data_IF_546522127806
#
_entry.id   IF_546522127806
#
_cell.length_a   1.000
_cell.length_b   1.000
_cell.length_c   1.000
_cell.angle_alpha   90.00
_cell.angle_beta   90.00
_cell.angle_gamma   90.00
#
_symmetry.space_group_name_H-M   'P 1'
#
loop_
_entity.id
_entity.type
_entity.pdbx_description
1 polymer ?
#
# COMPACT_ATOMS: atom_id res chain seq x y z
N UNK A 1 28.03 -10.55 -3.97
CA UNK A 1 27.82 -11.73 -4.51
C UNK A 1 27.41 -11.95 -3.04
N UNK A 2 26.16 -12.96 -2.87
CA UNK A 2 25.30 -13.35 -1.52
C UNK A 2 25.98 -13.68 -0.79
N UNK A 3 27.25 -14.53 -1.01
CA UNK A 3 28.16 -14.84 0.31
C UNK A 3 28.68 -13.62 0.90
N UNK A 4 29.20 -12.73 0.45
CA UNK A 4 29.98 -11.66 1.01
C UNK A 4 29.33 -10.66 2.00
N UNK A 5 27.83 -11.02 1.37
CA UNK A 5 26.84 -10.24 1.93
C UNK A 5 26.31 -10.68 3.60
N UNK A 6 26.36 -12.13 3.38
CA UNK A 6 25.75 -12.79 4.44
C UNK A 6 27.57 -12.81 5.26
N UNK A 7 28.48 -12.61 4.80
CA UNK A 7 29.75 -13.16 6.10
C UNK A 7 30.14 -11.59 6.38
N UNK A 8 30.10 -10.43 5.71
CA UNK A 8 29.83 -9.34 5.98
C UNK A 8 29.03 -9.07 7.20
N UNK A 9 27.88 -9.43 6.97
CA UNK A 9 26.65 -9.16 8.13
C UNK A 9 26.64 -10.12 9.54
N UNK A 10 27.09 -11.42 9.05
CA UNK A 10 27.36 -12.47 10.43
C UNK A 10 28.49 -11.85 11.25
N UNK A 11 29.24 -11.30 10.69
CA UNK A 11 30.39 -10.54 11.30
C UNK A 11 30.03 -9.34 12.03
N UNK A 12 29.28 -8.46 11.77
CA UNK A 12 28.67 -6.80 12.32
C UNK A 12 27.98 -7.61 13.27
N UNK A 13 26.78 -8.36 13.09
CA UNK A 13 26.14 -9.07 13.96
C UNK A 13 26.54 -9.92 15.45
N UNK A 14 27.84 -10.78 14.85
CA UNK A 14 28.53 -10.90 15.90
C UNK A 14 29.69 -10.49 16.95
N UNK A 15 29.83 -9.43 16.75
CA UNK A 15 30.34 -7.97 17.03
C UNK A 15 29.29 -7.24 18.43
N UNK A 16 27.97 -7.52 17.51
CA UNK A 16 26.57 -6.68 18.20
C UNK A 16 26.20 -7.62 19.49
N UNK A 17 26.56 -8.86 19.42
CA UNK A 17 26.26 -9.90 20.48
C UNK A 17 27.55 -10.13 21.07
N UNK A 18 28.22 -9.79 21.09
CA UNK A 18 29.41 -9.85 22.35
C UNK A 18 29.11 -8.99 22.98
N UNK A 19 28.65 -7.62 22.12
CA UNK A 19 28.60 -6.32 23.28
C UNK A 19 27.42 -6.28 24.45
N UNK A 20 26.51 -6.75 23.31
CA UNK A 20 25.07 -7.02 23.72
C UNK A 20 24.10 -8.66 23.72
N UNK A 21 24.75 -9.35 24.62
CA UNK A 21 24.10 -11.10 24.83
C UNK A 21 22.63 -10.98 24.17
N UNK A 22 22.16 -10.17 24.55
CA UNK A 22 20.86 -10.01 25.15
C UNK A 22 20.07 -10.04 23.27
N UNK A 23 20.39 -9.81 22.26
CA UNK A 23 20.24 -9.51 20.98
C UNK A 23 20.22 -11.16 20.27
N UNK A 24 20.65 -12.32 21.36
CA UNK A 24 20.47 -13.66 20.57
C UNK A 24 19.26 -13.85 20.55
N UNK A 25 18.87 -14.94 19.53
CA UNK A 25 17.93 -15.42 19.35
C UNK A 25 16.44 -14.43 19.46
N UNK A 26 15.35 -14.97 19.29
CA UNK A 26 14.56 -14.47 19.64
C UNK A 26 13.93 -13.42 20.25
N UNK A 27 14.90 -13.48 21.77
CA UNK A 27 14.68 -12.45 23.39
C UNK A 27 13.32 -12.91 24.09
N UNK A 28 13.05 -14.56 23.66
CA UNK A 28 11.17 -14.34 24.70
C UNK A 28 12.14 -14.46 26.14
N UNK A 29 13.14 -14.80 26.31
CA UNK A 29 14.38 -15.14 27.44
C UNK A 29 14.19 -13.82 28.37
N UNK A 30 14.81 -12.88 27.30
CA UNK A 30 15.09 -11.58 28.24
C UNK A 30 13.87 -10.58 28.18
N UNK A 31 12.17 -11.17 27.73
CA UNK A 31 11.39 -10.01 28.12
C UNK A 31 11.02 -10.88 29.15
N UNK A 32 11.40 -12.17 29.38
CA UNK A 32 10.64 -12.71 31.18
C UNK A 32 11.46 -11.84 32.10
N UNK A 33 12.87 -11.96 31.86
CA UNK A 33 13.97 -11.35 32.64
C UNK A 33 13.20 -10.24 32.83
N UNK A 34 12.78 -9.23 32.07
CA UNK A 34 12.39 -7.76 32.04
C UNK A 34 11.02 -7.70 33.00
N UNK A 35 10.14 -8.92 32.94
CA UNK A 35 8.72 -8.99 33.53
C UNK A 35 9.09 -9.53 35.44
N UNK A 36 10.19 -10.10 35.15
CA UNK A 36 10.29 -10.80 36.57
C UNK A 36 10.63 -9.29 37.61
N UNK A 37 10.92 -10.15 39.01
CA UNK A 37 11.48 -9.08 39.89
C UNK A 37 12.69 -8.48 40.07
N UNK A 38 13.76 -9.05 38.84
CA UNK A 38 15.11 -9.23 39.11
C UNK A 38 15.77 -8.54 37.42
N UNK A 39 15.51 -7.45 37.11
CA UNK A 39 15.83 -6.97 35.81
C UNK A 39 17.11 -7.25 35.31
N UNK A 40 17.73 -6.80 36.46
CA UNK A 40 19.33 -6.57 36.77
C UNK A 40 20.22 -7.76 36.12
N UNK A 41 19.51 -8.87 36.36
CA UNK A 41 20.31 -10.07 35.42
C UNK A 41 20.42 -10.27 34.05
N UNK A 42 19.97 -9.18 32.91
CA UNK A 42 20.29 -8.50 31.22
C UNK A 42 21.50 -8.09 31.86
N UNK A 43 22.42 -8.14 32.76
CA UNK A 43 23.41 -7.41 32.59
C UNK A 43 24.33 -8.22 32.88
N UNK A 44 24.28 -9.23 33.96
CA UNK A 44 25.25 -9.90 34.57
C UNK A 44 26.24 -10.88 33.38
N UNK A 45 25.79 -11.40 32.26
CA UNK A 45 26.68 -11.95 31.33
C UNK A 45 27.62 -10.76 30.08
N UNK A 46 27.27 -9.57 30.67
CA UNK A 46 27.57 -8.33 29.54
C UNK A 46 28.57 -7.68 30.06
N UNK A 47 29.49 -6.96 29.56
CA UNK A 47 30.41 -5.86 29.67
C UNK A 47 30.37 -4.71 30.69
N UNK A 48 28.81 -4.74 31.01
CA UNK A 48 28.00 -3.50 32.13
C UNK A 48 27.69 -4.10 33.38
N UNK A 49 28.24 -5.69 33.16
CA UNK A 49 27.99 -6.54 34.72
C UNK A 49 27.92 -5.34 36.22
N UNK A 50 29.27 -4.91 35.94
CA UNK A 50 29.27 -3.80 37.13
C UNK A 50 28.68 -3.18 37.73
N UNK A 51 27.90 -2.39 36.77
CA UNK A 51 27.04 -1.57 37.19
C UNK A 51 25.38 -2.53 37.07
N UNK A 52 25.32 -3.30 37.49
CA UNK A 52 23.38 -4.23 37.75
C UNK A 52 23.26 -3.21 38.38
N UNK A 53 23.61 -3.14 39.60
CA UNK A 53 22.67 -2.40 40.95
C UNK A 53 22.45 -0.75 40.88
N UNK A 54 22.81 -0.10 39.38
CA UNK A 54 22.08 0.96 39.16
C UNK A 54 21.49 1.22 38.09
N UNK A 55 20.56 1.49 39.01
CA UNK A 55 18.94 1.76 38.07
C UNK A 55 18.80 2.27 36.67
N UNK A 56 20.02 3.57 36.51
CA UNK A 56 20.17 4.34 35.56
C UNK A 56 20.60 3.46 34.55
N UNK A 57 21.69 3.21 35.02
CA UNK A 57 22.34 2.20 33.61
C UNK A 57 21.70 0.97 33.38
N UNK A 58 21.14 0.70 34.18
CA UNK A 58 20.18 -0.44 33.73
C UNK A 58 19.04 0.15 32.61
N UNK A 59 18.55 1.24 32.92
CA UNK A 59 17.60 2.17 31.93
C UNK A 59 18.63 2.38 30.78
N UNK A 60 19.46 2.77 30.79
CA UNK A 60 20.14 3.04 29.32
C UNK A 60 20.98 2.19 28.93
N UNK A 61 21.28 0.96 29.64
CA UNK A 61 20.99 -0.23 28.80
C UNK A 61 20.13 -1.37 27.90
N UNK A 62 19.13 -0.92 28.60
CA UNK A 62 17.84 -1.17 28.11
C UNK A 62 17.11 -0.51 26.85
N UNK A 63 17.64 0.54 27.35
CA UNK A 63 17.45 1.82 25.71
C UNK A 63 18.46 2.00 24.50
N UNK A 64 19.54 1.32 24.94
CA UNK A 64 20.96 1.14 24.17
C UNK A 64 20.57 -0.30 23.08
N UNK A 65 19.97 -1.01 23.83
CA UNK A 65 19.82 -2.53 23.78
C UNK A 65 18.88 -2.87 22.31
N UNK A 66 17.64 -1.61 23.12
CA UNK A 66 16.42 -1.14 22.10
C UNK A 66 16.72 -1.07 20.39
N UNK A 67 17.52 -0.20 20.34
CA UNK A 67 17.91 0.84 19.20
C UNK A 67 18.72 -0.34 18.58
N UNK A 68 19.92 -1.14 18.92
CA UNK A 68 20.47 -1.86 18.24
C UNK A 68 19.84 -2.93 18.27
N UNK A 69 18.76 -3.62 18.85
CA UNK A 69 17.69 -4.74 18.13
C UNK A 69 17.68 -4.16 16.88
N UNK A 70 16.92 -3.27 16.27
CA UNK A 70 16.32 -2.53 15.20
C UNK A 70 17.15 -2.53 14.10
N UNK A 71 18.28 -2.44 14.14
CA UNK A 71 19.75 -2.40 13.47
C UNK A 71 20.29 -3.93 13.54
N UNK A 72 20.14 -4.74 14.00
CA UNK A 72 20.11 -5.53 14.07
C UNK A 72 19.83 -7.04 13.47
N UNK A 73 18.27 -6.71 13.87
CA UNK A 73 17.15 -7.49 12.61
C UNK A 73 17.55 -6.69 11.35
N UNK A 74 17.29 -5.79 10.75
CA UNK A 74 17.95 -5.10 9.95
C UNK A 74 19.00 -5.74 8.93
N UNK A 75 20.33 -5.82 9.80
CA UNK A 75 21.02 -6.58 9.20
C UNK A 75 21.32 -7.81 8.96
N UNK A 76 20.75 -8.65 9.65
CA UNK A 76 20.10 -10.47 9.70
C UNK A 76 19.28 -10.23 8.41
N UNK A 77 18.19 -9.82 8.13
CA UNK A 77 17.64 -9.87 6.99
C UNK A 77 18.04 -9.33 5.70
N UNK A 78 18.50 -8.25 6.18
CA UNK A 78 19.46 -7.94 4.85
C UNK A 78 20.63 -8.37 4.55
N UNK A 79 21.10 -9.17 4.94
CA UNK A 79 22.31 -9.90 4.93
C UNK A 79 21.59 -11.70 4.68
N UNK A 80 20.49 -11.74 3.99
CA UNK A 80 20.27 -13.19 3.54
C UNK A 80 19.76 -14.22 4.44
N UNK A 81 19.94 -13.76 6.20
CA UNK A 81 19.35 -14.40 7.24
C UNK A 81 18.10 -14.91 7.28
N UNK A 82 17.37 -16.07 7.66
CA UNK A 82 16.06 -16.32 7.77
C UNK A 82 15.79 -15.96 8.72
N UNK A 83 14.47 -15.20 9.35
CA UNK A 83 14.26 -14.56 10.33
C UNK A 83 12.72 -13.72 10.01
N UNK A 84 12.09 -13.21 10.79
CA UNK A 84 11.11 -12.47 10.80
C UNK A 84 10.87 -10.89 11.55
N UNK A 85 10.03 -10.52 11.50
CA UNK A 85 9.77 -9.30 12.06
C UNK A 85 8.78 -9.17 13.41
N UNK A 86 8.28 -10.26 13.15
CA UNK A 86 7.20 -10.74 15.00
C UNK A 86 7.97 -10.41 15.99
N UNK A 87 8.68 -11.33 16.65
CA UNK A 87 9.61 -11.71 17.47
C UNK A 87 10.38 -10.26 17.94
N UNK A 88 11.23 -9.85 16.95
CA UNK A 88 11.28 -8.27 17.08
C UNK A 88 11.11 -7.29 17.42
N UNK A 89 10.10 -7.36 17.03
CA UNK A 89 9.01 -6.41 17.16
C UNK A 89 8.19 -6.20 18.88
N UNK A 90 8.07 -8.00 19.34
CA UNK A 90 7.43 -7.76 20.88
C UNK A 90 8.68 -7.47 21.65
N UNK A 91 10.04 -7.66 21.26
CA UNK A 91 11.48 -7.62 22.30
C UNK A 91 11.05 -6.50 22.32
N UNK A 92 10.79 -5.33 20.82
CA UNK A 92 11.11 -3.78 20.98
C UNK A 92 9.80 -3.20 22.08
N UNK A 93 8.87 -3.85 21.97
CA UNK A 93 7.38 -3.31 22.50
C UNK A 93 7.43 -3.67 24.29
N UNK A 94 8.32 -4.81 24.29
CA UNK A 94 8.61 -5.33 25.89
C UNK A 94 9.51 -3.94 26.73
N UNK A 95 10.72 -3.86 25.91
CA UNK A 95 11.66 -3.10 26.20
C UNK A 95 11.02 -1.55 26.34
N UNK A 96 10.72 -1.09 25.08
CA UNK A 96 9.89 -0.07 25.53
C UNK A 96 8.72 0.70 26.46
N UNK A 97 8.11 -0.61 27.09
CA UNK A 97 7.52 -0.55 28.17
C UNK A 97 7.73 -0.63 29.88
N UNK A 98 9.13 -1.27 29.50
CA UNK A 98 9.70 -1.11 30.78
C UNK A 98 10.77 0.18 30.96
N UNK A 99 11.12 0.43 29.80
CA UNK A 99 12.03 1.76 29.82
C UNK A 99 10.96 2.82 30.35
N UNK A 100 9.61 3.09 29.77
CA UNK A 100 8.83 4.00 29.86
C UNK A 100 8.36 3.42 31.75
N UNK A 101 8.13 2.65 32.19
CA UNK A 101 7.77 2.67 33.40
C UNK A 101 8.47 3.05 34.22
N UNK A 102 10.38 2.37 33.98
CA UNK A 102 11.02 2.06 34.81
C UNK A 102 11.80 3.67 35.17
N UNK A 103 11.78 4.51 33.86
CA UNK A 103 11.80 6.01 33.94
C UNK A 103 10.83 6.63 34.61
N UNK A 104 9.33 6.48 34.50
CA UNK A 104 8.89 7.09 35.39
C UNK A 104 8.90 7.05 36.89
N UNK A 105 9.21 5.59 37.36
CA UNK A 105 9.39 5.29 38.75
C UNK A 105 10.74 5.98 39.12
N UNK A 106 11.80 6.00 38.26
CA UNK A 106 12.92 6.32 38.46
C UNK A 106 12.51 8.51 38.66
N UNK A 107 11.95 8.82 38.29
CA UNK A 107 11.54 10.22 38.33
C UNK A 107 11.04 10.80 39.21
N UNK A 108 10.34 10.14 39.58
CA UNK A 108 9.40 10.08 40.95
C UNK A 108 8.28 10.65 40.58
N UNK A 109 7.89 10.53 39.46
CA UNK A 109 6.28 10.70 39.27
C UNK A 109 5.25 9.87 39.41
N UNK A 110 5.12 8.70 39.03
CA UNK A 110 4.31 7.30 39.66
C UNK A 110 5.14 6.55 39.81
N UNK A 111 4.31 5.15 40.68
CA UNK A 111 4.47 4.26 40.72
C UNK A 111 4.32 3.16 39.62
N UNK A 112 4.28 3.12 38.65
CA UNK A 112 3.93 2.25 37.95
C UNK A 112 4.37 0.86 38.14
N UNK A 113 3.44 -0.15 37.14
CA UNK A 113 3.78 -1.64 37.33
C UNK A 113 4.94 -2.23 36.38
N UNK A 114 5.95 -2.23 36.61
CA UNK A 114 6.65 -2.49 35.78
C UNK A 114 6.52 -3.60 34.87
N UNK A 115 6.22 -4.38 35.46
CA UNK A 115 5.61 -6.19 34.61
C UNK A 115 4.43 -5.87 33.60
N UNK A 116 3.98 -5.25 34.24
CA UNK A 116 2.33 -4.93 33.63
C UNK A 116 3.25 -4.14 32.49
N UNK A 117 3.50 -2.81 32.28
CA UNK A 117 3.84 -2.16 30.87
C UNK A 117 4.74 -2.72 30.22
N UNK A 118 5.93 -3.65 30.20
CA UNK A 118 5.99 -4.34 29.86
C UNK A 118 5.57 -5.26 28.57
N UNK A 119 4.49 -5.72 29.43
CA UNK A 119 3.52 -6.37 28.58
C UNK A 119 2.44 -6.17 27.49
N UNK A 120 2.01 -4.71 28.05
CA UNK A 120 1.19 -3.94 27.40
C UNK A 120 2.24 -3.21 25.99
N UNK A 121 3.40 -3.01 26.53
CA UNK A 121 3.86 -2.63 25.28
C UNK A 121 4.03 -3.40 24.29
N UNK A 122 4.42 -4.66 24.15
CA UNK A 122 4.14 -5.86 23.40
C UNK A 122 2.86 -5.89 22.37
N UNK A 123 1.73 -5.91 22.86
CA UNK A 123 0.29 -5.47 22.55
C UNK A 123 0.79 -3.83 21.11
N UNK A 124 0.74 -3.09 22.10
CA UNK A 124 1.09 -1.50 21.23
C UNK A 124 1.69 -1.64 20.34
N UNK A 125 3.16 -2.16 20.19
CA UNK A 125 4.42 -2.49 18.79
C UNK A 125 3.01 -3.57 18.02
N UNK A 126 2.30 -4.50 18.35
CA UNK A 126 1.87 -5.18 17.58
C UNK A 126 0.71 -5.02 17.10
N UNK A 127 -0.34 -3.81 17.44
CA UNK A 127 -1.31 -3.39 16.90
C UNK A 127 -1.21 -1.85 15.98
N UNK A 128 0.12 -1.14 16.52
CA UNK A 128 0.94 -0.49 15.57
C UNK A 128 1.79 -0.64 14.23
N UNK A 129 2.36 -1.41 14.64
CA UNK A 129 3.11 -1.71 13.47
C UNK A 129 2.74 -2.89 12.57
N UNK A 130 1.97 -3.93 12.83
CA UNK A 130 1.11 -5.19 12.25
C UNK A 130 -0.51 -5.02 11.41
N UNK A 131 -0.76 -3.42 12.27
CA UNK A 131 -2.50 -3.30 12.15
C UNK A 131 -3.34 -4.24 12.64
N UNK A 132 -2.84 -5.14 13.85
CA UNK A 132 -3.71 -6.41 14.09
C UNK A 132 -3.89 -6.09 15.70
N UNK A 133 -4.91 -5.32 16.17
CA UNK A 133 -4.64 -4.90 17.68
C UNK A 133 -5.67 -6.04 18.45
N UNK A 134 -6.31 -6.64 17.81
CA UNK A 134 -7.16 -7.98 18.21
C UNK A 134 -5.78 -9.15 18.57
N UNK A 135 -5.11 -8.99 17.14
CA UNK A 135 -3.61 -9.84 17.72
C UNK A 135 -3.14 -10.08 18.86
N UNK A 136 -2.62 -8.42 18.88
CA UNK A 136 -1.98 -7.93 20.03
C UNK A 136 -2.74 -8.35 21.39
N UNK A 137 -3.81 -8.00 21.84
CA UNK A 137 -4.91 -7.94 22.61
C UNK A 137 -4.32 -9.16 23.39
N UNK A 138 -4.99 -10.53 22.49
CA UNK A 138 -5.52 -12.04 22.50
C UNK A 138 -3.95 -12.94 22.93
N UNK A 139 -2.62 -12.74 22.08
CA UNK A 139 -1.66 -13.42 22.15
C UNK A 139 -0.85 -12.69 23.66
N UNK A 140 -1.08 -11.81 23.59
CA UNK A 140 -0.37 -11.42 24.84
C UNK A 140 -1.22 -11.43 25.84
N UNK A 141 -2.66 -11.61 26.12
CA UNK A 141 -3.21 -12.13 27.26
C UNK A 141 -3.37 -13.70 27.58
N UNK A 142 -2.94 -14.43 26.11
CA UNK A 142 -2.69 -15.87 26.59
C UNK A 142 -1.52 -15.77 26.97
N UNK A 143 -0.45 -15.18 26.60
CA UNK A 143 0.57 -15.50 26.94
C UNK A 143 1.20 -15.22 28.76
N UNK A 144 0.67 -14.51 29.03
CA UNK A 144 0.25 -14.29 30.53
C UNK A 144 -0.41 -15.28 31.32
N UNK A 145 -0.65 -16.07 30.46
CA UNK A 145 -1.99 -17.19 31.43
C UNK A 145 -3.11 -16.31 31.68
N UNK A 146 -3.68 -14.99 31.77
CA UNK A 146 -4.52 -14.37 32.44
C UNK A 146 -5.38 -12.94 31.54
N UNK A 147 -6.65 -12.51 31.83
CA UNK A 147 -7.01 -11.82 31.85
C UNK A 147 -7.25 -10.31 32.32
N UNK A 148 -6.22 -10.44 33.49
CA UNK A 148 -5.87 -9.26 34.22
C UNK A 148 -5.56 -7.91 33.54
N UNK A 149 -5.08 -7.88 32.58
CA UNK A 149 -4.85 -7.00 31.81
C UNK A 149 -5.63 -6.18 30.86
N UNK A 150 -6.48 -7.70 30.42
CA UNK A 150 -7.40 -6.89 29.63
C UNK A 150 -7.52 -5.70 28.97
N UNK A 151 -8.45 -5.05 29.87
CA UNK A 151 -8.27 -3.48 29.89
C UNK A 151 -7.31 -2.58 29.51
N UNK A 152 -6.09 -2.83 29.57
CA UNK A 152 -5.13 -2.28 29.19
C UNK A 152 -4.47 -2.40 28.02
N UNK A 153 -4.69 -3.54 27.77
CA UNK A 153 -4.36 -4.35 26.05
C UNK A 153 -5.11 -3.64 25.74
N UNK A 154 -6.45 -3.26 25.70
CA UNK A 154 -7.72 -3.04 24.68
C UNK A 154 -7.14 -1.58 24.31
N UNK A 155 -6.66 -0.65 25.30
CA UNK A 155 -6.74 0.73 25.70
C UNK A 155 -5.79 1.11 24.41
N UNK A 156 -4.40 0.62 24.80
CA UNK A 156 -2.73 0.91 24.28
C UNK A 156 -2.96 -0.08 22.88
N UNK A 157 -3.40 -1.27 22.67
CA UNK A 157 -3.45 -1.75 21.08
C UNK A 157 -4.20 -1.10 20.73
N UNK A 158 -5.66 -0.10 20.91
CA UNK A 158 -6.59 0.74 20.21
C UNK A 158 -5.87 1.60 19.95
N UNK A 159 -5.49 2.76 20.83
CA UNK A 159 -4.73 3.72 20.71
C UNK A 159 -3.40 3.81 19.36
N UNK A 160 -2.49 2.58 19.50
CA UNK A 160 -1.21 2.22 18.91
C UNK A 160 -1.73 2.09 17.03
N UNK A 161 -2.66 1.34 17.36
CA UNK A 161 -3.14 1.11 15.95
C UNK A 161 -3.84 2.95 15.10
N UNK A 162 -4.81 3.20 15.93
CA UNK A 162 -5.39 4.34 15.61
C UNK A 162 -4.34 5.33 14.84
N UNK A 163 -3.46 5.53 15.76
CA UNK A 163 -2.27 6.30 15.75
C UNK A 163 -0.91 5.76 14.54
N UNK A 164 -0.92 4.94 14.30
CA UNK A 164 0.07 4.17 13.69
C UNK A 164 -0.54 4.40 11.94
N UNK A 165 -2.27 3.87 11.91
CA UNK A 165 -2.50 4.31 10.70
C UNK A 165 -3.02 5.63 10.42
N UNK A 166 -2.99 6.37 10.66
CA UNK A 166 -2.85 7.72 10.67
C UNK A 166 -1.53 8.45 9.58
N UNK A 167 -0.45 8.00 10.32
CA UNK A 167 0.68 8.16 9.61
C UNK A 167 1.53 7.12 8.10
N UNK A 168 0.79 6.10 8.56
CA UNK A 168 0.94 4.98 7.59
C UNK A 168 -0.30 3.99 7.63
N UNK A 169 -0.77 3.93 6.05
CA UNK A 169 -1.84 3.16 6.00
C UNK A 169 -1.69 1.63 5.92
N UNK A 170 -0.70 1.46 5.51
CA UNK A 170 -0.30 0.08 5.09
C UNK A 170 0.26 -0.71 6.63
N UNK A 171 0.32 -1.87 6.80
CA UNK A 171 1.39 -2.82 7.70
C UNK A 171 2.73 -2.86 7.25
N UNK A 172 3.70 -3.18 8.25
CA UNK A 172 5.27 -3.26 6.93
C UNK A 172 4.53 -4.45 6.70
N UNK A 173 4.39 -5.58 7.00
CA UNK A 173 4.00 -7.04 6.20
C UNK A 173 3.64 -6.43 4.47
N UNK A 174 2.82 -5.61 4.35
CA UNK A 174 1.87 -4.92 3.17
C UNK A 174 2.81 -4.05 2.59
N UNK A 175 3.24 -3.28 3.18
CA UNK A 175 3.62 -1.74 2.14
C UNK A 175 4.70 -2.05 1.45
N UNK A 176 5.69 -3.25 1.23
CA UNK A 176 6.45 -2.93 0.04
C UNK A 176 5.53 -3.64 -0.92
N UNK A 177 4.06 -4.13 -1.00
CA UNK A 177 3.52 -4.96 -2.00
C UNK A 177 2.57 -3.78 -2.45
N UNK A 178 2.53 -3.08 -1.05
CA UNK A 178 1.17 -1.95 -1.97
C UNK A 178 2.19 -0.67 -2.58
N UNK A 179 3.27 -0.69 -2.30
CA UNK A 179 4.50 0.67 -3.25
C UNK A 179 4.05 0.02 -4.66
N UNK A 180 4.40 -1.30 -4.87
CA UNK A 180 4.67 -2.08 -6.26
C UNK A 180 3.08 -2.33 -6.75
N UNK A 181 2.33 -1.42 -6.21
CA UNK A 181 0.89 -1.60 -6.75
C UNK A 181 0.03 -3.02 -6.84
N UNK A 182 0.62 -3.94 -5.67
CA UNK A 182 0.13 -5.56 -5.55
C UNK A 182 -0.69 -5.45 -4.47
N UNK A 183 -0.85 -4.68 -3.46
CA UNK A 183 -1.43 -4.36 -2.23
C UNK A 183 -2.72 -4.62 -2.16
N UNK A 184 -3.44 -5.43 -2.22
CA UNK A 184 -5.01 -6.05 -1.93
C UNK A 184 -5.31 -4.95 -0.51
N UNK A 185 -6.22 -3.77 -0.58
CA UNK A 185 -6.64 -2.92 0.06
C UNK A 185 -8.84 -3.88 0.33
N UNK A 186 -9.32 -3.31 1.53
CA UNK A 186 -10.35 -4.17 1.63
C UNK A 186 -11.31 -3.58 0.49
N UNK A 187 -10.70 -2.28 -0.28
CA UNK A 187 -11.39 -2.32 -1.86
C UNK A 187 -11.15 -3.45 -2.82
N UNK A 188 -12.18 -4.15 -2.94
CA UNK A 188 -12.06 -5.35 -4.27
C UNK A 188 -11.65 -4.70 -5.54
N UNK A 189 -12.46 -3.42 -5.86
CA UNK A 189 -12.65 -2.75 -7.27
C UNK A 189 -11.40 -2.26 -7.63
N UNK A 190 -10.95 -1.32 -6.24
CA UNK A 190 -9.43 -0.72 -6.81
C UNK A 190 -8.15 -1.71 -6.59
N UNK A 191 -8.64 -2.90 -6.30
CA UNK A 191 -7.31 -4.06 -6.32
C UNK A 191 -7.45 -4.49 -7.70
N UNK A 192 -8.53 -5.06 -8.45
CA UNK A 192 -8.78 -5.61 -9.47
C UNK A 192 -8.56 -4.40 -11.11
N UNK A 193 -8.77 -2.84 -10.29
CA UNK A 193 -8.31 -2.43 -11.52
C UNK A 193 -6.81 -1.77 -10.87
N UNK A 194 -6.33 -2.21 -10.34
CA UNK A 194 -4.96 -1.41 -10.47
C UNK A 194 -4.02 -2.74 -11.05
N UNK A 195 -4.45 -3.73 -11.48
CA UNK A 195 -4.06 -4.92 -11.99
C UNK A 195 -4.20 -4.87 -13.31
N UNK A 196 -5.22 -4.08 -14.06
CA UNK A 196 -5.43 -4.18 -15.21
C UNK A 196 -4.28 -2.83 -15.96
N UNK A 197 -4.02 -3.47 -17.19
CA UNK A 197 -3.13 -2.30 -17.64
C UNK A 197 -3.64 -1.73 -19.25
N UNK A 198 -3.62 -0.43 -18.86
CA UNK A 198 -4.58 0.36 -20.02
C UNK A 198 -4.05 0.41 -21.03
N UNK A 199 -2.87 -0.05 -21.71
CA UNK A 199 -2.62 0.28 -23.19
C UNK A 199 -3.31 -1.43 -23.57
N UNK A 200 -3.47 -2.27 -22.71
CA UNK A 200 -3.85 -4.01 -22.99
C UNK A 200 -5.51 -3.54 -23.86
N UNK A 201 -6.09 -2.39 -23.43
CA UNK A 201 -7.53 -2.52 -23.87
C UNK A 201 -7.91 -1.19 -24.60
N UNK A 202 -7.04 -0.48 -25.18
CA UNK A 202 -6.77 0.49 -26.56
C UNK A 202 -7.45 -0.22 -27.75
N UNK A 203 -8.17 0.85 -28.26
CA UNK A 203 -8.66 0.43 -29.22
C UNK A 203 -8.33 1.10 -30.89
N UNK A 204 -7.18 0.89 -31.73
CA UNK A 204 -6.57 1.50 -32.39
C UNK A 204 -7.10 1.75 -33.75
N UNK A 205 -7.91 0.63 -33.92
CA UNK A 205 -8.71 0.91 -35.42
C UNK A 205 -10.09 1.04 -34.94
N UNK A 206 -9.96 2.54 -35.87
CA UNK A 206 -10.98 3.24 -35.97
C UNK A 206 -10.64 4.16 -37.23
N UNK A 207 -12.24 4.87 -37.53
CA UNK A 207 -12.13 5.42 -38.32
C UNK A 207 -12.38 7.41 -38.40
N UNK A 208 -11.81 7.95 -38.88
CA UNK A 208 -11.32 9.29 -39.11
C UNK A 208 -11.86 9.98 -40.20
N UNK A 209 -12.53 11.21 -39.96
CA UNK A 209 -13.43 12.17 -40.82
C UNK A 209 -12.62 13.58 -40.76
N UNK A 210 -12.56 14.60 -41.65
CA UNK A 210 -12.22 15.61 -41.25
C UNK A 210 -13.28 16.88 -41.12
N UNK A 211 -12.64 17.64 -40.11
CA UNK A 211 -14.27 18.13 -39.70
C UNK A 211 -14.81 19.46 -41.11
N UNK A 212 -14.08 19.65 -42.05
CA UNK A 212 -14.71 20.17 -42.92
C UNK A 212 -15.50 19.59 -43.89
N UNK A 213 -15.46 18.14 -44.38
CA UNK A 213 -16.29 17.14 -44.86
C UNK A 213 -17.37 17.23 -44.57
N UNK A 214 -18.52 16.92 -45.35
CA UNK A 214 -20.03 16.69 -45.20
C UNK A 214 -20.22 15.31 -44.83
N UNK A 215 -21.57 15.47 -43.66
CA UNK A 215 -21.82 14.05 -42.95
C UNK A 215 -22.55 12.88 -44.32
N UNK A 216 -22.28 13.33 -45.39
CA UNK A 216 -22.64 12.34 -46.54
C UNK A 216 -21.69 10.94 -46.56
N UNK A 217 -20.28 11.81 -46.49
CA UNK A 217 -18.89 10.90 -46.22
C UNK A 217 -19.20 10.50 -45.01
N UNK A 218 -19.81 10.85 -43.93
CA UNK A 218 -19.57 9.96 -42.66
C UNK A 218 -20.63 9.25 -42.76
N UNK A 219 -21.68 9.14 -43.60
CA UNK A 219 -23.08 8.30 -43.55
C UNK A 219 -22.73 7.13 -44.32
N UNK A 220 -21.64 7.20 -45.49
CA UNK A 220 -21.09 6.15 -46.09
C UNK A 220 -19.97 5.35 -45.30
N UNK A 221 -19.30 5.87 -44.56
CA UNK A 221 -18.21 5.21 -43.59
C UNK A 221 -19.41 4.28 -42.71
N UNK A 222 -20.74 5.14 -42.21
CA UNK A 222 -21.57 4.29 -41.29
C UNK A 222 -22.39 3.09 -42.24
N UNK A 223 -22.00 3.53 -43.71
CA UNK A 223 -22.68 2.21 -44.07
C UNK A 223 -21.97 0.53 -44.36
N UNK A 224 -20.67 1.23 -44.31
CA UNK A 224 -19.46 0.34 -44.55
C UNK A 224 -18.98 -0.36 -43.19
N UNK A 225 -19.30 0.16 -41.98
CA UNK A 225 -19.16 -0.05 -40.61
C UNK A 225 -19.65 -0.55 -39.66
N UNK A 226 -19.08 -1.20 -38.42
CA UNK A 226 -20.04 -1.58 -37.17
C UNK A 226 -19.53 -0.18 -36.75
N UNK A 227 -19.13 0.34 -36.64
CA UNK A 227 -18.37 1.91 -35.76
C UNK A 227 -19.89 2.45 -34.91
N UNK A 228 -19.72 3.03 -33.91
CA UNK A 228 -20.43 3.63 -33.04
C UNK A 228 -19.78 5.42 -33.14
N UNK A 229 -18.30 5.20 -32.85
CA UNK A 229 -17.81 6.42 -33.06
C UNK A 229 -16.75 6.74 -34.18
N UNK A 230 -16.34 8.02 -34.11
CA UNK A 230 -15.42 8.64 -35.18
C UNK A 230 -14.52 9.66 -34.85
N UNK A 231 -13.33 9.41 -35.04
CA UNK A 231 -12.30 10.70 -35.15
C UNK A 231 -12.70 11.76 -35.81
N UNK A 232 -12.29 13.14 -35.44
CA UNK A 232 -12.58 14.23 -35.62
C UNK A 232 -11.08 14.12 -35.91
N UNK A 233 -10.71 14.46 -36.80
CA UNK A 233 -8.91 14.60 -37.11
C UNK A 233 -8.67 15.90 -38.27
N UNK A 234 -7.54 16.97 -37.78
CA UNK A 234 -7.36 18.00 -38.88
C UNK A 234 -5.89 17.52 -40.05
N UNK A 235 -5.44 18.11 -40.71
CA UNK A 235 -4.63 17.57 -41.63
C UNK A 235 -3.04 17.17 -41.22
N UNK A 236 -2.96 17.46 -39.63
CA UNK A 236 -1.57 16.95 -38.76
C UNK A 236 -2.04 15.89 -38.37
N UNK A 237 -3.05 15.35 -38.00
CA UNK A 237 -3.67 13.93 -37.81
C UNK A 237 -3.92 13.84 -36.34
N UNK A 238 -3.97 15.64 -35.87
CA UNK A 238 -4.27 15.95 -33.86
C UNK A 238 -5.84 15.96 -33.84
N UNK A 239 -6.03 15.18 -33.20
CA UNK A 239 -7.56 15.45 -32.77
C UNK A 239 -8.63 16.20 -32.51
N UNK A 240 -9.51 16.46 -33.00
CA UNK A 240 -10.57 17.61 -32.74
C UNK A 240 -11.50 17.63 -31.88
N UNK A 241 -11.72 16.39 -32.08
CA UNK A 241 -13.46 15.88 -31.31
C UNK A 241 -13.98 14.30 -31.86
N UNK A 242 -14.72 13.88 -31.79
CA UNK A 242 -15.83 13.25 -31.37
C UNK A 242 -17.09 13.11 -32.68
N UNK A 243 -17.28 12.43 -33.70
CA UNK A 243 -18.47 12.54 -33.83
C UNK A 243 -18.81 10.87 -32.94
N UNK A 244 -20.21 10.79 -32.29
CA UNK A 244 -21.04 9.55 -31.64
C UNK A 244 -22.10 9.67 -33.10
N UNK A 245 -22.30 8.11 -33.48
CA UNK A 245 -23.62 8.01 -34.29
C UNK A 245 -24.91 8.16 -33.61
N UNK A 246 -25.09 7.87 -32.65
CA UNK A 246 -26.39 8.98 -31.40
C UNK A 246 -26.72 9.84 -31.67
N UNK A 247 -25.23 11.19 -31.80
CA UNK A 247 -25.62 12.70 -32.09
C UNK A 247 -26.11 12.97 -33.58
N UNK A 248 -25.67 11.93 -34.59
CA UNK A 248 -26.40 12.26 -35.99
C UNK A 248 -27.77 11.39 -36.50
N UNK A 249 -28.12 10.62 -35.57
CA UNK A 249 -29.23 9.50 -35.87
C UNK A 249 -30.90 9.98 -36.15
N UNK A 250 -30.76 11.50 -35.93
CA UNK A 250 -31.99 12.19 -36.55
C UNK A 250 -31.73 13.35 -37.81
N UNK A 251 -30.36 13.40 -37.81
CA UNK A 251 -29.69 14.09 -39.22
C UNK A 251 -29.93 13.11 -40.21
N UNK A 252 -29.49 11.77 -40.16
CA UNK A 252 -28.93 10.94 -41.45
C UNK A 252 -30.05 10.72 -42.27
N UNK A 253 -31.33 10.62 -41.81
CA UNK A 253 -32.64 10.80 -43.01
C UNK A 253 -33.31 11.40 -43.36
N UNK A 254 -32.63 12.77 -43.58
CA UNK A 254 -32.67 13.79 -43.86
C UNK A 254 -31.69 13.97 -45.24
N UNK A 255 -31.96 14.24 -46.37
CA UNK A 255 -30.90 13.78 -47.55
C UNK A 255 -30.66 14.74 -47.54
N UNK A 256 -31.21 16.75 -47.28
CA UNK A 256 -30.76 17.79 -47.39
C UNK A 256 -30.06 17.82 -46.30
N UNK A 257 -30.08 17.75 -44.95
CA UNK A 257 -29.64 18.39 -44.14
C UNK A 257 -28.03 17.45 -43.96
N UNK A 258 -27.90 15.89 -44.79
CA UNK A 258 -26.55 15.23 -44.67
C UNK A 258 -25.73 15.84 -45.78
N UNK A 259 -26.77 16.38 -46.80
CA UNK A 259 -25.61 17.41 -47.75
C UNK A 259 -24.76 18.41 -47.57
N UNK A 260 -25.83 18.86 -46.63
CA UNK A 260 -25.27 20.63 -46.21
C UNK A 260 -24.99 20.57 -44.73
N UNK A 261 -24.39 20.25 -44.17
CA UNK A 261 -23.91 20.27 -42.59
C UNK A 261 -22.70 19.05 -42.77
N UNK A 262 -21.65 19.87 -42.17
CA UNK A 262 -20.70 19.87 -41.74
C UNK A 262 -20.31 18.98 -40.77
N UNK A 263 -19.01 18.35 -41.21
CA UNK A 263 -18.69 17.33 -39.17
C UNK A 263 -18.21 18.05 -38.24
N UNK A 264 -17.70 19.16 -38.60
CA UNK A 264 -17.11 20.58 -37.39
C UNK A 264 -18.71 20.70 -36.88
N UNK A 265 -20.03 20.98 -37.37
CA UNK A 265 -21.25 21.41 -36.48
C UNK A 265 -21.73 20.28 -35.71
N UNK A 266 -21.61 19.53 -35.88
CA UNK A 266 -22.12 17.78 -35.45
C UNK A 266 -21.10 17.19 -34.40
N UNK A 267 -19.57 17.63 -34.38
CA UNK A 267 -18.65 17.19 -33.70
C UNK A 267 -19.11 17.37 -32.29
N UNK A 268 -18.39 16.56 -30.75
CA UNK A 268 -18.53 16.77 -29.82
C UNK A 268 -17.18 17.04 -29.10
N UNK A 269 -16.95 17.81 -28.33
CA UNK A 269 -15.46 18.75 -27.65
C UNK A 269 -14.90 17.25 -27.55
N UNK A 270 -13.27 17.34 -26.61
CA UNK A 270 -13.28 16.37 -25.90
C UNK A 270 -12.67 17.34 -24.49
N UNK A 271 -13.72 16.24 -24.09
CA UNK A 271 -13.84 16.78 -22.38
C UNK A 271 -13.11 15.97 -21.66
N UNK A 272 -12.71 14.85 -21.68
CA UNK A 272 -12.12 14.21 -20.80
C UNK A 272 -11.19 13.67 -22.25
N UNK A 273 -9.91 13.04 -21.81
CA UNK A 273 -8.64 12.73 -22.77
C UNK A 273 -7.36 11.51 -21.51
N UNK A 274 -7.38 10.56 -21.92
CA UNK A 274 -6.89 9.49 -21.09
C UNK A 274 -5.09 9.93 -21.87
N UNK A 275 -4.47 9.07 -20.98
CA UNK A 275 -2.91 8.96 -21.35
C UNK A 275 -2.43 7.77 -21.23
N UNK A 276 -1.94 6.80 -22.23
CA UNK A 276 -1.35 5.58 -21.82
C UNK A 276 -0.91 5.03 -20.42
N UNK A 277 -0.41 5.61 -20.10
CA UNK A 277 0.39 5.62 -18.48
C UNK A 277 -0.68 5.74 -17.40
N UNK A 278 -1.87 6.17 -17.78
CA UNK A 278 -2.70 6.23 -16.25
C UNK A 278 -3.20 4.90 -15.70
N UNK A 279 -3.45 5.01 -14.83
CA UNK A 279 -4.06 3.79 -13.99
C UNK A 279 -5.66 3.52 -14.73
N UNK A 280 -5.98 2.28 -14.29
CA UNK A 280 -7.56 2.04 -14.71
C UNK A 280 -8.29 2.39 -13.83
N UNK A 281 -8.25 2.84 -12.57
CA UNK A 281 -8.88 3.39 -11.82
C UNK A 281 -9.30 4.89 -11.81
N UNK A 282 -8.60 5.25 -12.69
CA UNK A 282 -8.29 7.26 -12.92
C UNK A 282 -9.05 7.20 -14.24
N UNK A 283 -8.99 6.04 -15.48
CA UNK A 283 -10.01 5.99 -16.44
C UNK A 283 -11.17 5.76 -16.18
N UNK A 284 -11.62 4.57 -15.36
CA UNK A 284 -12.98 4.41 -14.96
C UNK A 284 -13.65 5.85 -14.43
N UNK A 285 -13.02 6.36 -13.30
CA UNK A 285 -13.21 7.91 -12.82
C UNK A 285 -13.42 9.09 -13.93
N UNK A 286 -12.50 8.99 -14.83
CA UNK A 286 -13.18 9.48 -16.31
C UNK A 286 -14.51 9.21 -16.65
N UNK A 287 -14.23 8.30 -16.68
CA UNK A 287 -16.04 7.50 -17.34
C UNK A 287 -16.94 7.80 -16.54
N UNK A 288 -16.77 8.01 -15.74
CA UNK A 288 -17.76 8.66 -14.35
C UNK A 288 -18.40 9.83 -14.04
N UNK A 289 -17.04 10.57 -14.71
CA UNK A 289 -17.36 12.57 -14.75
C UNK A 289 -18.03 13.16 -16.33
N UNK A 290 -17.48 12.18 -17.01
CA UNK A 290 -18.08 12.84 -18.70
C UNK A 290 -19.28 11.90 -18.92
N UNK A 291 -19.70 11.61 -18.25
CA UNK A 291 -20.85 9.88 -18.74
C UNK A 291 -20.93 9.78 -19.94
N UNK A 292 -19.37 9.85 -20.81
CA UNK A 292 -19.40 9.37 -21.95
C UNK A 292 -18.69 7.51 -22.09
N UNK A 293 -19.36 6.74 -23.40
CA UNK A 293 -19.07 5.73 -23.62
C UNK A 293 -17.49 5.21 -23.83
N UNK A 294 -17.00 6.24 -24.74
CA UNK A 294 -15.73 6.21 -25.55
C UNK A 294 -15.00 7.31 -24.77
N UNK A 295 -13.84 6.92 -24.41
CA UNK A 295 -12.61 8.20 -24.37
C UNK A 295 -11.71 8.11 -25.06
N UNK A 296 -11.27 9.13 -25.69
CA UNK A 296 -10.16 9.35 -26.57
C UNK A 296 -8.87 9.36 -25.30
N UNK A 297 -7.79 8.96 -26.48
CA UNK A 297 -6.24 8.11 -25.78
C UNK A 297 -5.53 8.95 -26.51
N UNK A 298 -4.78 9.93 -26.02
CA UNK A 298 -3.98 10.78 -26.41
C UNK A 298 -2.35 10.13 -26.36
N UNK A 299 -1.58 9.92 -27.11
CA UNK A 299 -0.22 10.06 -26.79
C UNK A 299 0.53 10.85 -27.83
N UNK A 300 1.32 11.99 -26.80
CA UNK A 300 2.05 13.22 -27.45
C UNK A 300 0.93 14.03 -27.76
N UNK A 301 -0.14 14.38 -27.71
CA UNK A 301 -1.20 14.93 -28.04
C UNK A 301 -1.91 14.58 -29.74
N UNK A 302 -0.90 13.37 -30.20
CA UNK A 302 -1.46 12.82 -30.96
C UNK A 302 -2.59 11.39 -30.63
N UNK A 303 -3.57 11.75 -32.14
CA UNK A 303 -4.71 10.82 -31.79
C UNK A 303 -3.93 9.13 -31.67
N UNK A 304 -4.27 8.30 -30.74
CA UNK A 304 -3.49 7.11 -30.10
C UNK A 304 -4.57 5.93 -30.40
N UNK A 305 -6.09 6.24 -30.26
CA UNK A 305 -7.04 5.42 -29.68
C UNK A 305 -8.27 5.62 -29.20
N UNK A 306 -8.86 4.64 -28.86
CA UNK A 306 -10.42 4.82 -27.72
C UNK A 306 -9.78 3.75 -27.09
N UNK A 307 -10.34 4.25 -25.48
CA UNK A 307 -11.61 3.19 -25.20
C UNK A 307 -12.63 3.20 -24.72
N UNK A 308 -13.00 1.93 -24.76
CA UNK A 308 -14.90 1.98 -24.80
C UNK A 308 -15.03 1.30 -23.05
N UNK A 309 -16.00 1.98 -22.52
CA UNK A 309 -16.65 1.75 -21.23
C UNK A 309 -16.88 0.10 -21.43
N UNK A 310 -17.13 -0.04 -22.26
CA UNK A 310 -17.84 -1.80 -22.40
C UNK A 310 -16.44 -2.49 -22.35
N UNK A 311 -15.67 -2.43 -22.96
CA UNK A 311 -14.39 -2.96 -22.55
C UNK A 311 -13.65 -3.03 -21.73
N UNK A 312 -13.72 -1.99 -20.77
CA UNK A 312 -12.88 -1.43 -19.94
C UNK A 312 -14.02 -2.24 -18.59
N UNK A 313 -15.01 -2.08 -18.78
CA UNK A 313 -16.11 -3.27 -17.59
C UNK A 313 -15.89 -4.56 -18.06
N UNK A 314 -15.47 -5.18 -19.40
CA UNK A 314 -15.20 -6.44 -19.44
C UNK A 314 -14.04 -7.05 -18.79
N UNK A 315 -12.72 -6.06 -19.51
CA UNK A 315 -12.16 -6.42 -18.75
C UNK A 315 -11.98 -6.56 -16.96
N UNK A 316 -12.26 -5.36 -16.82
CA UNK A 316 -12.08 -5.78 -15.10
C UNK A 316 -13.29 -7.21 -14.44
N UNK A 317 -14.36 -7.40 -15.34
CA UNK A 317 -14.98 -8.80 -15.21
C UNK A 317 -14.13 -10.18 -15.13
N UNK A 318 -13.42 -9.90 -15.93
CA UNK A 318 -12.73 -11.01 -16.42
C UNK A 318 -11.63 -11.26 -15.45
N UNK A 319 -10.96 -10.06 -15.35
CA UNK A 319 -10.10 -10.18 -13.96
C UNK A 319 -10.50 -10.68 -12.74
N UNK A 320 -11.55 -9.57 -12.51
CA UNK A 320 -12.26 -10.55 -11.18
C UNK A 320 -12.61 -11.68 -10.82
N UNK A 321 -13.17 -12.24 -12.18
CA UNK A 321 -13.58 -13.77 -12.17
C UNK A 321 -12.18 -14.42 -11.80
N UNK A 322 -11.05 -14.26 -12.22
CA UNK A 322 -10.15 -15.03 -12.43
C UNK A 322 -9.48 -14.75 -10.41
N UNK A 323 -9.58 -13.67 -10.07
CA UNK A 323 -9.32 -13.45 -8.63
C UNK A 323 -10.42 -14.45 -7.38
N UNK A 324 -11.50 -15.10 -8.09
CA UNK A 324 -12.52 -15.11 -7.12
C UNK A 324 -12.40 -17.00 -7.41
N UNK A 325 -11.68 -17.47 -8.11
CA UNK A 325 -11.97 -18.81 -8.91
C UNK A 325 -10.80 -19.87 -7.28
N UNK A 326 -9.63 -18.64 -6.81
CA UNK A 326 -8.70 -19.46 -5.73
C UNK A 326 -9.41 -18.92 -4.24
#
# INVERSE_FOLDING_TARGET
TPYKKALFGSSIFAVLIFIFPTLFGEGYETIKTLSDNDPGKLMEDTLFSSFRDNNWALLLFVGFTMMVKVFASGITLGSGGNGGNFAPSLFLGSYLGFFFSKFVNLIGLAKLPVSNFTLVGMAGILSGLFHAPLTGIFLIAEITGGYNLMIPLMIVSSISFAISRRFEKHSIDVKNLAKKGHAFTSNKDTNVLSTLDTNSIIQTDFLTVSPDENLEKLVDLISHSSQVIFAVVNAENELLGIVHFNTIREIIFNTYRVKYTKIKDVMLPLNEIITPDESMEMVMNKFEKSKMTYLPVLKNDKDYGFISKSIALEAYRTKLKAMTID
#
